data_IF_752991160834
#
_entry.id   IF_752991160834
#
_cell.length_a   1.000
_cell.length_b   1.000
_cell.length_c   1.000
_cell.angle_alpha   90.00
_cell.angle_beta   90.00
_cell.angle_gamma   90.00
#
_symmetry.space_group_name_H-M   'P 1'
#
loop_
_entity.id
_entity.type
_entity.pdbx_description
1 polymer ?
#
# COMPACT_ATOMS: atom_id res chain seq x y z
N UNK A 1 13.85 14.34 -8.72
CA UNK A 1 13.13 13.81 -9.31
C UNK A 1 11.25 14.11 -8.70
N UNK A 2 11.24 14.25 -7.23
CA UNK A 2 9.89 14.50 -6.73
C UNK A 2 9.94 15.70 -6.47
N UNK A 3 10.39 16.63 -6.16
CA UNK A 3 10.12 18.59 -6.86
C UNK A 3 10.03 18.62 -7.95
N UNK A 4 10.60 18.15 -9.07
CA UNK A 4 9.95 18.30 -10.85
C UNK A 4 8.56 18.24 -11.24
N UNK A 5 8.47 16.62 -10.61
CA UNK A 5 7.06 16.30 -10.64
C UNK A 5 6.04 16.57 -10.08
N UNK A 6 6.63 17.20 -8.74
CA UNK A 6 5.41 17.93 -8.01
C UNK A 6 5.85 19.89 -8.52
N UNK A 7 6.56 20.31 -9.11
CA UNK A 7 6.28 21.14 -9.90
C UNK A 7 5.67 21.25 -11.24
N UNK A 8 5.68 20.29 -12.27
CA UNK A 8 4.86 20.17 -13.24
C UNK A 8 3.30 19.94 -12.74
N UNK A 9 3.40 19.53 -11.28
CA UNK A 9 2.20 19.24 -10.87
C UNK A 9 1.08 20.41 -10.70
N UNK A 10 1.46 21.13 -10.03
CA UNK A 10 1.34 22.58 -9.69
C UNK A 10 1.30 23.42 -10.65
N UNK A 11 2.01 22.93 -11.69
CA UNK A 11 2.27 24.19 -13.13
C UNK A 11 0.75 23.97 -13.58
N UNK A 12 0.69 22.03 -13.86
CA UNK A 12 -0.78 21.48 -14.33
C UNK A 12 -1.92 22.91 -13.72
N UNK A 13 -2.18 22.67 -12.65
CA UNK A 13 -3.30 23.43 -11.69
C UNK A 13 -3.23 25.00 -12.07
N UNK A 14 -1.75 25.63 -12.27
CA UNK A 14 -1.58 26.87 -13.11
C UNK A 14 -2.36 27.38 -14.19
N UNK A 15 -1.93 26.38 -15.51
CA UNK A 15 -2.35 26.42 -16.56
C UNK A 15 -4.07 25.94 -16.71
N UNK A 16 -4.35 25.24 -16.20
CA UNK A 16 -5.59 24.73 -15.78
C UNK A 16 -6.60 25.98 -15.52
N UNK A 17 -6.47 26.45 -14.49
CA UNK A 17 -6.98 27.82 -14.25
C UNK A 17 -6.89 29.04 -15.00
N UNK A 18 -6.28 28.83 -16.05
CA UNK A 18 -6.24 29.92 -16.59
C UNK A 18 -7.02 29.67 -18.31
N UNK A 19 -7.30 27.91 -18.23
CA UNK A 19 -7.58 27.33 -19.34
C UNK A 19 -7.46 27.41 -20.70
N UNK A 20 -5.64 27.33 -20.31
CA UNK A 20 -4.61 27.48 -21.29
C UNK A 20 -4.12 25.73 -21.70
N UNK A 21 -4.96 25.27 -23.27
CA UNK A 21 -5.30 24.00 -23.12
C UNK A 21 -4.28 23.22 -23.65
N UNK A 22 -3.62 24.17 -24.59
CA UNK A 22 -2.02 23.47 -24.94
C UNK A 22 -1.25 23.28 -24.18
N UNK A 23 -0.67 24.62 -23.69
CA UNK A 23 -0.04 24.21 -22.44
C UNK A 23 0.05 23.13 -21.15
N UNK A 24 -1.66 23.12 -20.38
CA UNK A 24 -1.98 22.13 -20.11
C UNK A 24 -1.54 20.45 -20.10
N UNK A 25 -2.40 20.56 -21.68
CA UNK A 25 -1.37 19.42 -22.20
C UNK A 25 -0.13 19.07 -22.21
N UNK A 26 0.89 19.71 -22.51
CA UNK A 26 1.89 19.71 -22.59
C UNK A 26 3.14 19.08 -21.37
N UNK A 27 2.54 19.71 -20.46
CA UNK A 27 2.79 19.91 -18.75
C UNK A 27 2.01 18.71 -18.36
N UNK A 28 0.62 18.35 -18.29
CA UNK A 28 0.11 17.22 -18.14
C UNK A 28 0.90 15.66 -18.66
N UNK A 29 1.49 15.87 -19.54
CA UNK A 29 2.08 14.58 -20.41
C UNK A 29 3.40 14.40 -20.15
N UNK A 30 4.06 15.85 -19.54
CA UNK A 30 5.52 16.00 -18.72
C UNK A 30 5.19 15.09 -17.56
N UNK A 31 4.25 15.38 -16.47
CA UNK A 31 4.04 14.98 -14.92
C UNK A 31 3.85 13.87 -15.47
N UNK A 32 2.96 13.11 -16.15
CA UNK A 32 2.82 11.52 -16.30
C UNK A 32 4.17 11.25 -16.37
N UNK A 33 4.95 11.52 -17.53
CA UNK A 33 5.89 11.29 -17.73
C UNK A 33 7.55 10.60 -17.04
N UNK A 34 7.10 11.70 -16.09
CA UNK A 34 8.01 11.69 -14.75
C UNK A 34 8.00 11.31 -13.61
N UNK A 35 6.37 11.17 -13.60
CA UNK A 35 5.65 10.22 -12.39
C UNK A 35 5.63 8.67 -12.84
N UNK A 36 5.70 8.26 -14.12
CA UNK A 36 5.56 7.28 -14.34
C UNK A 36 7.37 6.64 -14.04
N UNK A 37 8.06 7.18 -14.60
CA UNK A 37 9.87 7.17 -14.00
C UNK A 37 10.12 6.98 -12.87
N UNK A 38 9.40 7.47 -12.01
CA UNK A 38 9.76 7.64 -10.97
C UNK A 38 9.10 6.63 -9.91
N UNK A 39 8.00 6.40 -10.34
CA UNK A 39 7.01 5.34 -9.44
C UNK A 39 7.28 3.66 -9.87
N UNK A 40 7.46 3.92 -11.46
CA UNK A 40 7.90 2.25 -11.88
C UNK A 40 9.18 2.10 -12.14
N UNK A 41 9.29 0.78 -12.74
CA UNK A 41 11.04 0.00 -13.16
C UNK A 41 10.89 1.10 -14.72
N UNK A 42 12.14 0.97 -15.24
CA UNK A 42 12.39 1.31 -15.98
C UNK A 42 12.07 1.28 -17.50
N UNK A 43 11.34 -0.12 -17.77
CA UNK A 43 10.67 -0.70 -18.82
C UNK A 43 9.09 -0.56 -18.90
N UNK A 44 8.45 -0.53 -17.40
CA UNK A 44 7.21 0.70 -17.49
C UNK A 44 7.53 1.81 -17.92
N UNK A 45 8.29 2.41 -17.55
CA UNK A 45 8.58 3.97 -18.09
C UNK A 45 9.03 4.35 -19.36
N UNK A 46 9.52 3.21 -19.80
CA UNK A 46 10.20 3.50 -21.52
C UNK A 46 9.62 2.78 -22.20
N UNK A 47 8.38 2.45 -22.58
CA UNK A 47 7.56 1.67 -23.51
C UNK A 47 8.26 0.60 -24.02
N UNK A 48 9.07 0.05 -23.37
CA UNK A 48 9.93 -1.14 -23.97
C UNK A 48 9.32 -2.22 -23.61
N UNK A 49 8.39 -2.36 -23.36
CA UNK A 49 7.43 -4.08 -22.70
C UNK A 49 5.93 -3.42 -22.64
N UNK A 50 5.23 -4.41 -23.10
CA UNK A 50 4.05 -4.45 -23.51
C UNK A 50 2.88 -3.64 -22.71
N UNK A 51 3.51 -3.75 -21.25
CA UNK A 51 2.66 -3.03 -19.86
C UNK A 51 3.42 -1.62 -19.98
N UNK A 52 4.38 -1.06 -20.19
CA UNK A 52 4.95 -0.01 -20.12
C UNK A 52 3.96 1.47 -21.06
N UNK A 53 3.98 0.63 -22.33
CA UNK A 53 2.80 1.16 -23.40
C UNK A 53 1.63 1.92 -23.02
N UNK A 54 1.02 0.74 -21.75
CA UNK A 54 0.12 0.58 -21.32
C UNK A 54 -0.21 1.79 -20.04
N UNK A 55 0.68 2.09 -19.29
CA UNK A 55 0.58 3.16 -18.00
C UNK A 55 0.55 4.30 -18.44
N UNK A 56 1.79 5.20 -18.69
CA UNK A 56 1.56 6.38 -19.32
C UNK A 56 0.43 6.94 -20.46
N UNK A 57 0.09 6.24 -21.17
CA UNK A 57 -1.19 7.17 -21.44
C UNK A 57 -2.34 7.03 -20.88
N UNK A 58 -2.49 6.09 -19.63
CA UNK A 58 -3.75 6.05 -18.65
C UNK A 58 -3.38 7.27 -18.13
N UNK A 59 -2.37 7.03 -17.27
CA UNK A 59 -2.08 8.17 -16.23
C UNK A 59 -2.40 9.46 -16.79
N UNK A 60 -1.44 9.92 -18.40
CA UNK A 60 -2.17 10.84 -18.79
C UNK A 60 -3.42 11.56 -19.30
N UNK A 61 -3.94 10.12 -19.46
CA UNK A 61 -5.55 10.47 -19.71
C UNK A 61 -6.46 10.59 -18.73
N UNK A 62 -5.81 10.23 -17.40
CA UNK A 62 -6.37 10.67 -15.76
C UNK A 62 -6.33 11.85 -15.51
N UNK A 63 -5.41 12.59 -15.43
CA UNK A 63 -4.41 13.57 -15.62
C UNK A 63 -5.10 14.85 -16.25
N UNK A 64 -5.63 14.57 -17.51
CA UNK A 64 -6.41 15.43 -18.57
C UNK A 64 -7.52 15.45 -17.83
N UNK A 65 -8.78 14.28 -17.25
CA UNK A 65 -9.76 14.24 -16.82
C UNK A 65 -9.88 15.39 -15.25
N UNK A 66 -9.03 14.83 -14.41
CA UNK A 66 -8.62 15.62 -13.46
C UNK A 66 -8.23 16.85 -13.25
N UNK A 67 -7.62 17.20 -14.37
CA UNK A 67 -7.02 19.06 -14.52
C UNK A 67 -8.26 19.89 -14.95
N UNK A 68 -8.69 19.35 -16.16
CA UNK A 68 -9.76 19.36 -16.98
C UNK A 68 -11.22 19.64 -16.12
N UNK A 69 -11.64 18.68 -15.12
CA UNK A 69 -12.28 19.27 -13.95
C UNK A 69 -12.18 19.98 -12.89
N UNK A 70 -10.89 20.30 -12.81
CA UNK A 70 -10.21 21.31 -12.14
C UNK A 70 -10.82 22.57 -12.67
N UNK A 71 -10.19 23.18 -13.78
CA UNK A 71 -10.29 23.90 -14.57
C UNK A 71 -12.20 24.15 -14.99
N UNK A 72 -12.81 23.33 -14.80
CA UNK A 72 -14.52 23.36 -15.19
C UNK A 72 -15.53 23.97 -14.07
N UNK A 73 -14.81 23.25 -12.81
CA UNK A 73 -15.18 23.85 -10.99
C UNK A 73 -14.23 25.09 -10.99
N UNK A 74 -13.72 25.75 -11.50
CA UNK A 74 -12.62 26.76 -11.10
C UNK A 74 -13.35 27.93 -10.70
N UNK A 75 -14.35 28.13 -11.90
CA UNK A 75 -15.29 29.37 -12.23
C UNK A 75 -16.32 29.19 -10.83
N UNK A 76 -16.34 28.40 -10.36
CA UNK A 76 -17.31 28.65 -8.60
C UNK A 76 -16.29 28.74 -7.63
N UNK A 77 -15.00 29.27 -8.10
CA UNK A 77 -14.00 29.87 -6.60
C UNK A 77 -13.96 28.58 -5.71
N UNK A 78 -13.72 29.32 -4.44
CA UNK A 78 -13.45 28.33 -3.67
C UNK A 78 -14.46 26.77 -3.54
N UNK A 79 -15.63 26.98 -3.33
CA UNK A 79 -16.55 25.97 -3.24
C UNK A 79 -16.10 24.44 -4.72
N UNK A 80 -15.84 25.13 -5.86
CA UNK A 80 -15.16 24.84 -7.09
C UNK A 80 -13.94 23.65 -6.44
N UNK A 81 -13.20 24.28 -6.14
CA UNK A 81 -11.97 23.68 -5.30
C UNK A 81 -12.22 22.58 -4.31
N UNK A 82 -13.00 22.60 -3.50
CA UNK A 82 -13.82 21.86 -2.30
C UNK A 82 -14.21 20.79 -3.13
N UNK A 83 -15.53 21.16 -4.01
CA UNK A 83 -15.87 19.57 -4.58
C UNK A 83 -14.64 19.02 -5.01
N UNK A 84 -13.91 19.91 -6.34
CA UNK A 84 -13.21 19.35 -7.55
C UNK A 84 -11.84 18.29 -5.99
N UNK A 85 -11.52 18.59 -5.03
CA UNK A 85 -10.56 18.05 -3.85
C UNK A 85 -11.78 16.62 -3.29
N UNK A 86 -13.01 17.14 -2.93
CA UNK A 86 -13.77 16.26 -2.65
C UNK A 86 -13.97 14.98 -3.09
N UNK A 87 -14.41 15.12 -4.46
CA UNK A 87 -14.21 13.97 -5.88
C UNK A 87 -13.33 13.15 -5.67
N UNK A 88 -12.06 13.84 -6.12
CA UNK A 88 -10.95 13.02 -6.38
C UNK A 88 -10.76 12.01 -4.51
N UNK A 89 -10.80 12.75 -3.84
CA UNK A 89 -11.01 12.03 -2.48
C UNK A 89 -11.99 10.92 -2.25
N UNK A 90 -13.12 11.08 -2.62
CA UNK A 90 -14.13 9.89 -2.89
C UNK A 90 -13.80 9.19 -3.75
N UNK A 91 -13.18 9.31 -5.40
CA UNK A 91 -13.03 7.89 -5.94
C UNK A 91 -11.94 7.41 -5.49
N UNK A 92 -10.75 7.83 -4.48
CA UNK A 92 -9.81 6.63 -4.02
C UNK A 92 -10.38 5.73 -2.92
N UNK A 93 -11.27 6.50 -2.15
CA UNK A 93 -11.84 6.00 -0.97
C UNK A 93 -12.72 4.79 -1.41
N UNK A 94 -13.69 5.02 -2.78
CA UNK A 94 -14.39 3.71 -2.66
C UNK A 94 -13.58 2.77 -3.89
N UNK A 95 -12.61 3.08 -3.66
CA UNK A 95 -11.78 1.77 -4.40
C UNK A 95 -11.46 1.98 -6.01
N UNK A 96 -11.65 3.33 -6.52
CA UNK A 96 -11.70 3.37 -8.13
C UNK A 96 -10.37 3.77 -8.52
N UNK A 97 -9.93 4.74 -7.94
CA UNK A 97 -8.43 5.46 -9.02
C UNK A 97 -7.32 5.29 -7.36
N UNK A 98 -6.32 4.60 -7.35
CA UNK A 98 -5.29 4.64 -6.11
C UNK A 98 -4.56 6.77 -6.15
N UNK A 99 -4.60 6.50 -4.98
CA UNK A 99 -4.50 8.40 -4.80
C UNK A 99 -3.11 8.67 -5.16
N UNK A 100 -2.61 8.84 -6.25
CA UNK A 100 -1.59 9.13 -7.10
C UNK A 100 -0.75 10.68 -6.76
N UNK A 101 -1.43 11.27 -6.11
CA UNK A 101 -1.10 12.64 -5.93
C UNK A 101 0.25 12.90 -5.57
N UNK A 102 1.36 13.25 -6.38
CA UNK A 102 2.51 13.52 -6.01
C UNK A 102 3.32 13.95 -4.74
N UNK A 103 2.48 14.69 -4.05
CA UNK A 103 2.54 15.11 -2.80
C UNK A 103 2.65 14.13 -1.44
N UNK A 104 1.84 13.07 -1.69
CA UNK A 104 1.99 11.90 -1.09
C UNK A 104 3.68 11.15 -1.22
N UNK A 105 4.61 11.32 -1.80
CA UNK A 105 6.00 10.72 -2.01
C UNK A 105 7.00 11.58 -1.50
N UNK A 106 6.67 12.74 -0.18
CA UNK A 106 7.11 13.61 -0.07
C UNK A 106 6.98 13.34 1.49
N UNK A 107 6.56 12.37 1.99
CA UNK A 107 6.08 11.58 3.57
C UNK A 107 7.57 11.86 4.12
N UNK A 108 8.28 10.89 3.61
CA UNK A 108 9.61 10.28 3.86
C UNK A 108 10.42 11.70 4.45
N UNK A 109 10.43 12.50 3.73
CA UNK A 109 11.25 13.68 3.76
C UNK A 109 10.71 14.70 4.71
N UNK A 110 9.52 15.03 4.47
CA UNK A 110 8.64 16.42 4.39
C UNK A 110 7.87 15.86 5.46
N UNK A 111 7.40 14.74 6.02
CA UNK A 111 6.21 14.05 6.98
C UNK A 111 5.61 15.40 7.78
N UNK A 112 6.61 16.03 8.86
CA UNK A 112 6.26 17.25 9.28
C UNK A 112 5.68 18.49 8.71
N UNK A 113 5.88 18.75 7.38
CA UNK A 113 5.30 19.95 6.76
C UNK A 113 4.18 19.43 5.66
N UNK A 114 3.15 18.08 6.10
CA UNK A 114 2.26 16.89 5.51
C UNK A 114 1.26 16.81 6.54
N UNK A 115 0.04 16.84 6.15
CA UNK A 115 -1.37 16.50 6.89
C UNK A 115 -0.87 14.70 7.08
N UNK A 116 -0.82 14.91 8.89
CA UNK A 116 -0.78 13.83 9.14
C UNK A 116 -2.00 13.38 10.73
N UNK A 117 -3.05 13.86 10.35
CA UNK A 117 -4.05 13.44 10.76
C UNK A 117 -4.44 11.38 11.35
N UNK A 118 -4.82 11.00 12.33
CA UNK A 118 -5.36 9.70 11.96
C UNK A 118 -6.26 9.56 10.61
N UNK A 119 -6.64 9.99 10.12
CA UNK A 119 -7.95 9.57 8.95
C UNK A 119 -6.91 9.75 7.63
N UNK A 120 -6.56 9.10 7.15
CA UNK A 120 -6.12 8.78 5.65
C UNK A 120 -6.53 9.78 4.26
N UNK A 121 -8.17 9.52 4.75
CA UNK A 121 -8.93 10.32 3.21
C UNK A 121 -9.33 11.72 3.72
N UNK A 122 -8.94 12.02 5.24
CA UNK A 122 -8.98 13.72 5.14
C UNK A 122 -7.39 14.09 5.16
N UNK A 123 -6.11 13.32 5.25
CA UNK A 123 -4.75 13.70 4.73
C UNK A 123 -4.72 13.57 3.22
N UNK A 124 -6.09 12.96 2.42
CA UNK A 124 -6.02 12.95 0.83
C UNK A 124 -6.66 14.02 0.51
N UNK A 125 -7.82 14.31 1.02
CA UNK A 125 -8.83 15.73 1.40
C UNK A 125 -7.51 17.02 1.12
N UNK A 126 -7.24 17.05 1.71
CA UNK A 126 -6.35 18.31 2.64
C UNK A 126 -4.84 17.93 1.40
N UNK A 127 -4.55 17.09 1.05
CA UNK A 127 -3.75 17.75 0.14
C UNK A 127 -4.38 17.54 -1.60
N UNK A 128 -5.17 17.12 -2.12
CA UNK A 128 -5.94 17.29 -3.46
C UNK A 128 -6.75 19.55 -2.93
N UNK A 129 -7.17 19.35 -2.25
CA UNK A 129 -7.56 20.81 -1.84
C UNK A 129 -6.31 21.88 -1.75
N UNK A 130 -5.05 21.73 -0.95
CA UNK A 130 -4.05 22.66 -1.38
C UNK A 130 -3.64 23.20 -2.33
N UNK A 131 -3.44 22.60 -3.86
CA UNK A 131 -3.06 23.10 -5.05
C UNK A 131 -4.06 23.75 -5.73
N UNK A 132 -5.47 23.25 -5.41
CA UNK A 132 -6.30 24.16 -5.90
C UNK A 132 -6.99 25.50 -5.17
N UNK A 133 -6.22 25.70 -3.62
CA UNK A 133 -6.34 26.82 -3.32
C UNK A 133 -5.05 27.50 -3.61
N UNK A 134 -4.25 27.34 -3.88
CA UNK A 134 -2.80 27.90 -4.03
C UNK A 134 -3.11 29.14 -5.18
N UNK A 135 -3.70 28.64 -6.07
CA UNK A 135 -3.88 28.98 -7.73
C UNK A 135 -5.05 30.28 -7.69
N UNK A 136 -5.42 30.57 -6.86
CA UNK A 136 -6.84 31.61 -6.53
C UNK A 136 -6.63 32.84 -5.26
N UNK A 137 -5.42 32.65 -4.91
CA UNK A 137 -4.82 33.71 -3.40
C UNK A 137 -3.85 34.86 -4.28
N UNK A 138 -4.53 36.21 -3.75
CA UNK A 138 -3.31 37.28 -3.39
C UNK A 138 -2.22 36.60 -2.38
N UNK A 139 -1.43 37.43 -1.97
CA UNK A 139 -0.37 36.88 -0.96
C UNK A 139 -0.76 37.29 0.46
N UNK A 140 -1.69 38.07 0.85
CA UNK A 140 -2.12 38.07 2.40
C UNK A 140 -2.70 37.32 2.53
N UNK A 141 -3.51 36.23 1.97
CA UNK A 141 -3.89 34.97 2.38
C UNK A 141 -2.76 33.77 1.97
N UNK A 142 -1.75 33.76 1.60
CA UNK A 142 -0.39 32.87 2.23
C UNK A 142 0.16 32.94 3.36
N UNK A 143 -0.06 34.34 3.97
CA UNK A 143 0.08 34.97 5.37
C UNK A 143 -0.70 33.94 6.76
N UNK A 144 -2.29 34.17 5.79
CA UNK A 144 -3.16 33.66 6.96
C UNK A 144 -3.51 32.15 7.25
N UNK A 145 -2.80 31.24 5.78
CA UNK A 145 -2.94 29.99 5.48
C UNK A 145 -2.17 29.54 6.43
N UNK A 146 -0.36 30.09 6.15
CA UNK A 146 0.20 29.91 6.78
C UNK A 146 -0.01 30.24 8.55
N UNK A 147 -0.70 31.07 9.07
CA UNK A 147 -1.20 31.07 10.12
C UNK A 147 -1.98 30.28 10.86
N UNK A 148 -3.36 30.01 9.97
CA UNK A 148 -3.59 29.01 10.34
C UNK A 148 -3.27 27.02 10.22
N UNK A 149 -2.41 27.06 9.48
CA UNK A 149 -1.18 25.55 9.31
C UNK A 149 -0.56 25.77 10.67
N UNK A 150 0.49 26.74 11.05
CA UNK A 150 1.19 26.95 12.04
C UNK A 150 -0.22 26.76 13.17
N UNK A 151 -1.12 27.27 13.31
CA UNK A 151 -2.00 26.95 14.66
C UNK A 151 -2.17 25.75 14.63
N UNK A 152 -2.77 24.74 13.59
CA UNK A 152 -3.16 23.21 13.33
C UNK A 152 -1.88 22.53 13.74
N UNK A 153 -0.86 23.53 13.42
CA UNK A 153 0.30 22.55 13.85
C UNK A 153 0.83 22.83 15.26
N UNK A 154 0.34 23.65 16.18
CA UNK A 154 0.24 24.17 17.56
C UNK A 154 -0.89 23.24 18.21
N UNK A 155 -1.98 22.85 17.49
CA UNK A 155 -3.10 22.56 18.46
C UNK A 155 -3.49 21.06 18.74
N UNK A 156 -2.68 19.86 18.02
CA UNK A 156 -2.60 18.90 18.40
C UNK A 156 -1.64 17.70 17.58
N UNK A 157 -0.51 17.83 18.78
CA UNK A 157 0.25 16.54 18.44
C UNK A 157 -0.22 16.07 19.43
N UNK A 158 -1.23 15.15 19.10
CA UNK A 158 -1.39 13.84 20.04
C UNK A 158 -0.49 13.08 20.15
N UNK A 159 0.74 13.16 21.25
CA UNK A 159 1.53 12.12 21.00
C UNK A 159 0.58 11.11 21.65
N UNK A 160 0.88 10.35 20.90
CA UNK A 160 0.23 8.54 21.15
C UNK A 160 1.32 7.76 20.89
N UNK A 161 2.52 7.89 22.10
CA UNK A 161 3.71 7.18 22.25
C UNK A 161 3.03 6.13 23.37
N UNK A 162 1.82 5.27 22.98
CA UNK A 162 1.75 4.42 23.71
C UNK A 162 3.14 3.64 23.88
N UNK A 163 3.66 3.64 24.83
CA UNK A 163 5.29 2.04 24.84
C UNK A 163 4.65 1.12 25.14
N UNK A 164 4.29 0.56 24.25
CA UNK A 164 4.64 -0.78 24.14
C UNK A 164 5.53 -1.37 23.79
N UNK A 165 5.62 -2.39 25.35
CA UNK A 165 7.15 -3.89 24.83
C UNK A 165 6.83 -3.75 23.20
N UNK A 166 8.12 -3.75 22.51
CA UNK A 166 8.64 -4.34 20.71
C UNK A 166 8.28 -5.52 20.49
N UNK A 167 7.25 -5.37 19.29
CA UNK A 167 6.57 -7.14 18.71
C UNK A 167 7.69 -7.58 18.12
N UNK A 168 8.37 -8.56 18.09
CA UNK A 168 9.65 -9.39 17.78
C UNK A 168 8.53 -10.13 16.19
N UNK A 169 8.70 -9.71 15.35
CA UNK A 169 8.52 -10.58 13.95
C UNK A 169 9.45 -11.26 12.93
N UNK A 170 9.15 -12.33 12.96
CA UNK A 170 9.82 -13.12 11.95
C UNK A 170 8.95 -13.01 10.74
N UNK A 171 9.64 -12.46 9.95
CA UNK A 171 8.87 -11.84 7.88
C UNK A 171 9.72 -13.52 7.62
N UNK A 172 8.93 -13.78 6.46
CA UNK A 172 8.79 -15.04 5.14
C UNK A 172 8.26 -14.63 3.99
N UNK A 173 9.53 -14.66 3.43
CA UNK A 173 9.38 -13.85 1.78
C UNK A 173 9.37 -15.21 1.72
N UNK A 174 7.87 -15.97 0.81
CA UNK A 174 7.52 -17.19 0.24
C UNK A 174 8.40 -17.38 -1.68
N UNK A 175 8.24 -16.61 -2.12
CA UNK A 175 8.58 -16.69 -3.42
C UNK A 175 9.93 -16.39 -3.49
N UNK A 176 10.80 -15.31 -2.55
CA UNK A 176 12.25 -15.83 -2.82
C UNK A 176 12.95 -16.81 -1.96
N UNK A 177 12.28 -17.49 -0.64
CA UNK A 177 12.52 -18.28 -0.44
C UNK A 177 12.48 -20.05 -1.70
N UNK A 178 11.27 -19.91 -2.33
CA UNK A 178 11.43 -20.82 -2.92
C UNK A 178 12.56 -20.81 -4.61
N UNK A 179 12.36 -19.61 -4.93
CA UNK A 179 13.08 -19.01 -5.92
C UNK A 179 14.69 -19.24 -5.36
N UNK A 180 15.09 -19.40 -4.25
CA UNK A 180 16.74 -20.04 -3.74
C UNK A 180 17.05 -21.11 -3.57
N UNK A 181 15.89 -21.81 -3.27
CA UNK A 181 15.99 -23.09 -2.69
C UNK A 181 15.55 -24.15 -3.62
N UNK A 182 14.42 -23.97 -4.82
CA UNK A 182 13.94 -24.76 -5.71
C UNK A 182 12.84 -25.25 -4.91
N UNK A 183 12.13 -26.61 -5.88
CA UNK A 183 11.01 -27.79 -5.34
C UNK A 183 11.37 -28.80 -4.63
N UNK A 184 12.66 -29.12 -4.20
CA UNK A 184 12.97 -29.40 -3.22
C UNK A 184 12.49 -29.14 -1.76
N UNK A 185 11.89 -28.37 -1.62
CA UNK A 185 11.80 -27.31 -0.36
C UNK A 185 11.43 -28.12 1.09
N UNK A 186 12.12 -27.43 1.97
CA UNK A 186 11.54 -27.90 3.62
C UNK A 186 11.47 -26.56 4.48
N UNK A 187 10.53 -25.77 4.03
CA UNK A 187 10.24 -23.92 4.32
C UNK A 187 10.26 -24.33 5.70
N UNK A 188 9.26 -25.44 6.14
CA UNK A 188 9.17 -25.38 7.96
C UNK A 188 10.57 -25.86 8.54
N UNK A 189 11.30 -26.62 8.41
CA UNK A 189 12.34 -26.97 9.09
C UNK A 189 13.44 -26.13 8.50
N UNK A 190 13.69 -25.18 7.58
CA UNK A 190 14.53 -24.68 7.64
C UNK A 190 13.91 -22.63 8.19
N UNK A 191 12.69 -22.37 8.44
CA UNK A 191 12.11 -21.57 9.25
C UNK A 191 12.21 -22.33 10.88
N UNK A 192 12.17 -23.23 11.16
CA UNK A 192 12.22 -23.89 12.44
C UNK A 192 14.08 -23.55 13.16
N UNK A 193 14.74 -24.06 12.32
CA UNK A 193 16.14 -23.39 12.29
C UNK A 193 16.87 -22.12 12.48
N UNK A 194 15.79 -21.22 11.77
CA UNK A 194 15.65 -19.65 11.84
C UNK A 194 15.61 -19.59 13.02
N UNK A 195 14.36 -19.36 13.41
CA UNK A 195 13.72 -19.28 14.79
C UNK A 195 14.42 -19.61 15.95
N UNK A 196 15.61 -20.72 16.42
CA UNK A 196 15.81 -21.39 16.80
C UNK A 196 16.88 -19.48 18.06
N UNK A 197 16.22 -20.08 19.27
CA UNK A 197 17.13 -18.98 19.76
C UNK A 197 16.57 -17.65 19.75
N UNK A 198 15.97 -17.13 19.05
CA UNK A 198 15.23 -15.87 18.75
C UNK A 198 13.83 -15.50 19.73
N UNK A 199 14.19 -14.65 20.43
CA UNK A 199 12.52 -14.16 20.98
C UNK A 199 11.52 -13.98 19.39
N UNK A 200 10.68 -14.68 19.36
CA UNK A 200 10.24 -14.24 18.44
C UNK A 200 8.09 -14.62 19.11
N UNK A 201 7.40 -13.41 18.48
CA UNK A 201 6.18 -13.17 18.68
C UNK A 201 5.09 -13.69 17.52
N UNK A 202 5.70 -12.98 16.84
CA UNK A 202 4.42 -13.30 15.28
C UNK A 202 5.59 -13.81 14.43
N UNK A 203 5.37 -14.52 13.09
CA UNK A 203 5.41 -14.97 11.84
C UNK A 203 4.48 -14.43 11.27
N UNK A 204 5.36 -13.96 9.51
CA UNK A 204 4.01 -13.45 8.92
C UNK A 204 4.57 -13.71 7.70
N UNK A 205 4.00 -14.35 6.66
CA UNK A 205 4.16 -14.43 5.19
C UNK A 205 3.66 -13.56 4.68
N UNK A 206 4.27 -13.55 3.61
CA UNK A 206 3.88 -12.56 2.34
C UNK A 206 3.01 -13.23 2.10
N UNK A 207 2.01 -12.51 0.82
CA UNK A 207 1.28 -12.32 -0.16
C UNK A 207 1.90 -13.36 -1.41
N UNK A 208 1.15 -14.73 -1.65
CA UNK A 208 1.89 -15.79 -2.25
C UNK A 208 0.95 -16.59 -3.49
N UNK A 209 1.24 -17.22 -4.38
CA UNK A 209 0.23 -18.50 -4.78
C UNK A 209 0.49 -19.67 -4.66
N UNK A 210 1.68 -19.91 -3.77
CA UNK A 210 2.34 -21.02 -3.49
C UNK A 210 2.02 -21.83 -1.96
N UNK A 211 0.79 -20.97 -1.38
CA UNK A 211 -0.39 -22.05 -0.40
C UNK A 211 -1.30 -21.37 -0.72
N UNK A 212 -2.65 -22.40 -0.36
CA UNK A 212 -3.98 -22.04 -0.50
C UNK A 212 -4.56 -23.20 -1.32
N UNK A 213 -5.48 -23.19 -1.71
CA UNK A 213 -6.37 -24.46 -1.78
C UNK A 213 -6.93 -24.08 -3.34
N UNK A 214 -6.13 -23.11 -4.26
CA UNK A 214 -6.87 -22.99 -5.81
C UNK A 214 -6.64 -24.10 -6.27
N UNK A 215 -6.17 -25.37 -6.51
CA UNK A 215 -5.62 -26.39 -7.05
C UNK A 215 -5.00 -27.65 -6.06
N UNK A 216 -5.21 -28.88 -6.07
CA UNK A 216 -5.14 -29.85 -5.53
C UNK A 216 -3.24 -29.85 -5.45
N UNK A 217 -2.71 -29.70 -6.26
CA UNK A 217 -1.06 -29.74 -6.08
C UNK A 217 -0.59 -28.64 -4.92
N UNK A 218 -1.13 -27.48 -5.01
CA UNK A 218 -1.21 -26.48 -3.89
C UNK A 218 -1.29 -27.04 -2.46
N UNK A 219 -2.35 -26.92 -2.56
CA UNK A 219 -3.69 -27.29 -1.59
C UNK A 219 -2.97 -28.75 -0.68
N UNK A 220 -2.32 -29.66 -1.34
CA UNK A 220 -1.62 -30.89 -0.78
C UNK A 220 -0.38 -30.40 0.06
N UNK A 221 0.18 -29.43 -0.80
CA UNK A 221 1.50 -28.57 0.26
C UNK A 221 1.06 -28.30 0.97
N UNK A 222 -0.25 -27.12 0.94
CA UNK A 222 -0.55 -26.30 2.25
C UNK A 222 -1.10 -27.23 3.07
N UNK A 223 -1.69 -28.04 3.25
CA UNK A 223 -2.27 -29.27 4.31
C UNK A 223 -1.12 -29.65 5.12
N UNK A 224 0.00 -29.83 4.36
CA UNK A 224 1.45 -30.90 4.89
C UNK A 224 1.85 -29.62 6.01
N UNK A 225 2.03 -28.46 5.03
CA UNK A 225 2.87 -27.24 5.71
C UNK A 225 1.68 -27.25 6.92
N UNK A 226 0.96 -27.09 7.44
CA UNK A 226 -0.38 -26.55 8.57
C UNK A 226 -0.15 -27.60 9.21
N UNK A 227 -0.15 -29.06 8.44
CA UNK A 227 0.30 -29.87 9.87
C UNK A 227 1.42 -30.50 10.29
N UNK A 228 2.65 -29.64 9.89
CA UNK A 228 3.67 -29.73 10.59
C UNK A 228 3.97 -28.54 11.55
N UNK A 229 3.03 -27.46 10.96
CA UNK A 229 3.01 -25.94 11.99
C UNK A 229 2.33 -26.69 13.31
N UNK A 230 1.37 -27.18 13.32
CA UNK A 230 0.77 -27.98 13.68
C UNK A 230 1.35 -29.02 15.04
N UNK A 231 1.76 -29.77 14.46
CA UNK A 231 2.73 -31.26 15.15
C UNK A 231 3.32 -30.41 15.72
N UNK A 232 3.97 -28.96 15.41
CA UNK A 232 5.86 -28.55 16.44
C UNK A 232 4.79 -27.69 17.09
N UNK A 233 3.25 -27.45 17.44
CA UNK A 233 2.69 -26.09 17.82
C UNK A 233 2.75 -25.03 17.80
N UNK A 234 3.35 -24.81 16.79
CA UNK A 234 4.05 -23.53 16.07
C UNK A 234 2.81 -22.36 16.66
N UNK A 235 1.44 -22.79 16.37
CA UNK A 235 0.13 -21.60 17.13
C UNK A 235 0.39 -21.33 18.58
N UNK A 236 0.65 -22.10 19.15
CA UNK A 236 0.83 -22.28 20.49
C UNK A 236 2.18 -21.21 21.07
N UNK A 237 2.84 -21.35 20.37
CA UNK A 237 4.11 -20.53 20.74
C UNK A 237 4.35 -19.46 20.17
N UNK A 238 3.85 -18.79 18.49
CA UNK A 238 3.91 -17.89 17.96
C UNK A 238 2.49 -17.43 17.56
N UNK A 239 2.54 -16.12 16.92
CA UNK A 239 1.57 -15.62 15.81
C UNK A 239 1.49 -16.46 14.80
N UNK A 240 0.62 -16.64 14.06
CA UNK A 240 1.10 -16.92 12.71
C UNK A 240 -0.19 -16.01 11.80
N UNK A 241 0.56 -15.24 10.67
CA UNK A 241 -0.22 -14.58 9.78
C UNK A 241 0.56 -15.17 8.31
N UNK A 242 -0.92 -16.65 8.38
CA UNK A 242 -0.41 -16.61 6.44
C UNK A 242 -0.96 -15.98 5.83
N UNK A 243 -0.58 -16.08 4.30
CA UNK A 243 -1.26 -15.96 3.19
C UNK A 243 -1.80 -16.72 2.34
N UNK A 244 -2.55 -16.88 1.86
CA UNK A 244 -3.21 -18.39 0.86
C UNK A 244 -4.25 -17.75 -0.29
N UNK A 245 -3.66 -18.50 -1.12
CA UNK A 245 -4.05 -18.64 -2.13
C UNK A 245 -5.97 -19.09 -2.44
N UNK A 246 -6.49 -19.01 -2.17
CA UNK A 246 -7.93 -19.45 -1.91
C UNK A 246 -7.55 -20.33 -0.50
N UNK A 247 -8.94 -20.48 0.03
CA UNK A 247 -8.89 -21.18 1.50
C UNK A 247 -9.61 -21.66 1.55
N UNK A 248 -10.32 -23.62 1.84
CA UNK A 248 -11.78 -24.00 2.00
C UNK A 248 -12.26 -23.63 0.86
N UNK A 249 -13.63 -23.02 1.17
CA UNK A 249 -14.41 -22.73 0.41
C UNK A 249 -14.38 -21.50 -0.53
N UNK A 250 -13.60 -20.78 0.10
CA UNK A 250 -13.22 -19.13 -0.35
C UNK A 250 -12.39 -18.69 -1.50
N UNK A 251 -12.64 -18.78 -2.50
CA UNK A 251 -11.98 -17.85 -3.85
C UNK A 251 -11.55 -16.73 -4.04
N UNK A 252 -10.63 -16.44 -2.76
CA UNK A 252 -9.77 -15.17 -2.73
C UNK A 252 -8.36 -15.02 -2.43
N UNK A 253 -7.80 -14.23 -2.31
CA UNK A 253 -6.64 -14.36 -1.67
C UNK A 253 -6.96 -13.54 0.05
N UNK A 254 -6.66 -14.82 1.52
CA UNK A 254 -6.72 -14.88 1.83
C UNK A 254 -5.86 -14.82 3.25
N UNK A 255 -6.07 -13.55 3.97
CA UNK A 255 -4.86 -13.75 5.80
C UNK A 255 -5.33 -14.57 6.16
N UNK A 256 -4.73 -15.44 6.82
CA UNK A 256 -5.02 -16.22 8.28
C UNK A 256 -4.14 -15.72 8.94
N UNK A 257 -4.63 -15.37 10.03
CA UNK A 257 -4.04 -14.91 11.73
C UNK A 257 -4.77 -16.45 12.42
N UNK A 258 -3.66 -17.58 13.22
CA UNK A 258 -3.53 -18.45 13.62
C UNK A 258 -2.42 -18.23 15.11
N UNK A 259 -2.91 -18.17 16.19
CA UNK A 259 -2.70 -18.20 17.76
C UNK A 259 -3.81 -18.89 18.58
N UNK A 260 -3.13 -19.66 19.39
CA UNK A 260 -3.57 -20.76 20.39
C UNK A 260 -5.17 -21.02 19.25
N UNK A 261 -6.52 -20.45 20.01
CA UNK A 261 -7.67 -21.01 20.20
C UNK A 261 -7.82 -19.79 18.72
N UNK A 262 -7.34 -18.79 18.72
CA UNK A 262 -7.63 -17.46 17.60
C UNK A 262 -7.81 -17.95 16.49
N UNK A 263 -8.48 -18.41 15.60
CA UNK A 263 -8.16 -18.85 14.24
C UNK A 263 -9.60 -17.40 13.30
N UNK A 264 -8.68 -16.18 12.75
CA UNK A 264 -9.14 -14.90 12.28
C UNK A 264 -8.54 -15.89 10.70
N UNK A 265 -9.54 -14.87 9.66
CA UNK A 265 -9.39 -14.72 8.30
C UNK A 265 -10.08 -13.82 7.71
N UNK A 266 -8.87 -12.83 6.92
CA UNK A 266 -9.65 -11.70 6.05
C UNK A 266 -9.29 -12.06 4.73
N UNK A 267 -10.23 -11.60 4.11
CA UNK A 267 -10.29 -11.50 2.89
C UNK A 267 -9.68 -10.43 1.71
N UNK A 268 -9.17 -10.73 1.09
CA UNK A 268 -8.84 -9.24 0.35
C UNK A 268 -10.09 -8.64 -0.79
N UNK A 269 -9.95 -7.34 -0.01
CA UNK A 269 -11.22 -6.24 -0.03
C UNK A 269 -11.19 -5.71 -1.77
N UNK A 270 -9.94 -5.49 -1.76
CA UNK A 270 -10.01 -4.72 -3.42
C UNK A 270 -9.26 -5.76 -4.26
N UNK A 271 -9.38 -5.97 -4.96
CA UNK A 271 -9.14 -6.84 -6.12
C UNK A 271 -8.62 -6.67 -7.37
N UNK A 272 -7.42 -6.41 -7.96
CA UNK A 272 -6.78 -5.89 -9.35
C UNK A 272 -7.84 -5.96 -11.04
N UNK A 273 -8.66 -5.25 -10.82
CA UNK A 273 -9.08 -5.52 -12.32
C UNK A 273 -8.61 -6.09 -13.13
N UNK A 274 -9.14 -6.59 -13.99
CA UNK A 274 -8.50 -7.07 -15.24
C UNK A 274 -7.71 -8.53 -14.81
N UNK A 275 -7.22 -8.37 -13.58
CA UNK A 275 -5.80 -9.48 -13.19
C UNK A 275 -5.99 -10.58 -12.24
N UNK A 276 -7.18 -10.01 -11.27
CA UNK A 276 -7.55 -10.89 -10.47
C UNK A 276 -9.01 -10.96 -10.48
N UNK A 277 -9.60 -10.05 -11.11
CA UNK A 277 -11.13 -10.62 -11.44
C UNK A 277 -11.38 -9.68 -12.97
N UNK A 278 -12.39 -10.43 -13.41
CA UNK A 278 -12.59 -10.38 -14.93
C UNK A 278 -12.95 -9.12 -15.33
N UNK A 279 -13.60 -7.67 -14.69
CA UNK A 279 -13.76 -7.03 -15.01
C UNK A 279 -13.55 -5.74 -13.64
N UNK A 280 -13.70 -4.63 -13.91
CA UNK A 280 -14.11 -3.01 -12.95
C UNK A 280 -15.03 -3.81 -11.68
N UNK A 281 -16.23 -4.88 -12.11
CA UNK A 281 -17.17 -5.39 -10.86
C UNK A 281 -16.44 -6.32 -9.88
N UNK A 282 -17.48 -6.53 -9.04
CA UNK A 282 -17.38 -7.67 -8.24
C UNK A 282 -18.33 -8.94 -8.40
N UNK A 283 -18.05 -9.71 -9.41
CA UNK A 283 -18.83 -10.79 -9.59
C UNK A 283 -18.83 -11.98 -9.40
N UNK A 284 -19.17 -13.01 -8.50
CA UNK A 284 -19.16 -13.93 -8.07
C UNK A 284 -18.39 -15.10 -9.02
N UNK A 285 -17.37 -15.46 -8.82
CA UNK A 285 -16.39 -16.67 -8.86
C UNK A 285 -16.61 -18.15 -8.63
N UNK A 286 -16.32 -19.53 -9.23
CA UNK A 286 -16.08 -20.19 -8.16
C UNK A 286 -14.73 -20.51 -7.97
N UNK A 287 -14.40 -21.42 -6.98
CA UNK A 287 -12.57 -21.54 -6.56
C UNK A 287 -11.72 -22.07 -7.79
N UNK A 288 -12.83 -22.78 -8.57
CA UNK A 288 -11.87 -23.56 -10.18
C UNK A 288 -11.33 -22.51 -10.73
N UNK A 289 -12.24 -21.30 -10.86
CA UNK A 289 -11.82 -19.84 -11.80
C UNK A 289 -10.78 -19.80 -11.85
N UNK A 290 -10.34 -19.10 -12.63
CA UNK A 290 -8.60 -18.02 -12.58
C UNK A 290 -8.72 -17.18 -11.81
N UNK A 291 -10.25 -16.64 -12.04
CA UNK A 291 -10.69 -15.15 -11.38
C UNK A 291 -10.99 -15.58 -9.89
N UNK A 292 -10.82 -14.02 -9.25
CA UNK A 292 -11.33 -14.21 -7.37
C UNK A 292 -12.31 -13.40 -7.26
N UNK A 293 -13.11 -13.41 -5.96
CA UNK A 293 -14.11 -12.78 -5.87
C UNK A 293 -13.81 -12.75 -4.22
N UNK A 294 -14.27 -11.45 -3.75
CA UNK A 294 -14.42 -11.13 -2.21
C UNK A 294 -16.03 -11.08 -1.71
N UNK A 295 -16.09 -11.28 -0.57
CA UNK A 295 -17.52 -11.73 -0.09
C UNK A 295 -17.56 -9.76 0.94
N UNK A 296 -18.15 -9.14 0.87
CA UNK A 296 -18.33 -7.40 1.47
C UNK A 296 -18.81 -8.34 3.04
N UNK A 297 -19.28 -8.91 3.37
CA UNK A 297 -19.44 -9.50 4.81
C UNK A 297 -18.56 -9.99 5.66
N UNK A 298 -17.37 -10.41 5.17
CA UNK A 298 -16.37 -10.92 5.66
C UNK A 298 -15.19 -10.58 5.99
N UNK A 299 -15.21 -9.21 6.45
CA UNK A 299 -14.47 -8.27 7.10
C UNK A 299 -13.63 -7.96 8.61
N UNK A 300 -13.07 -9.18 9.05
CA UNK A 300 -12.42 -8.87 9.61
C UNK A 300 -10.21 -9.25 10.13
N UNK A 301 -9.97 -7.71 10.12
CA UNK A 301 -8.61 -7.43 9.48
C UNK A 301 -8.08 -7.02 10.23
N UNK A 302 -8.25 -7.23 11.68
CA UNK A 302 -7.58 -7.06 12.83
C UNK A 302 -7.45 -7.87 13.58
N UNK A 303 -6.66 -8.64 14.03
CA UNK A 303 -6.45 -9.20 15.24
C UNK A 303 -5.66 -9.38 16.53
N UNK A 304 -5.92 -9.36 17.77
CA UNK A 304 -4.44 -8.72 19.04
C UNK A 304 -3.30 -10.03 19.41
N UNK A 305 -2.54 -9.51 18.99
CA UNK A 305 -1.03 -10.19 19.66
C UNK A 305 -0.72 -9.78 20.85
N UNK A 306 -0.05 -10.49 22.17
CA UNK A 306 -0.04 -9.28 23.52
C UNK A 306 -0.62 -8.13 23.41
N UNK A 307 -0.02 -7.50 23.84
CA UNK A 307 -0.56 -5.59 23.55
C UNK A 307 -0.89 -5.24 22.71
N UNK A 308 -0.83 -5.42 21.51
CA UNK A 308 -1.19 -5.13 20.10
C UNK A 308 -1.59 -5.32 19.40
N UNK A 309 -2.43 -4.31 18.70
CA UNK A 309 -3.40 -4.65 17.77
C UNK A 309 -2.98 -4.25 16.35
N UNK A 310 -2.82 -5.55 15.91
CA UNK A 310 -2.76 -5.87 14.21
C UNK A 310 -3.61 -5.24 13.42
N UNK A 311 -3.47 -4.00 12.28
CA UNK A 311 -4.02 -4.54 11.50
C UNK A 311 -3.25 -4.96 10.07
N UNK A 312 -4.29 -5.89 8.99
CA UNK A 312 -3.86 -6.69 8.62
C UNK A 312 -4.39 -6.50 6.87
N UNK A 313 -3.57 -6.01 6.03
CA UNK A 313 -4.33 -5.65 5.07
C UNK A 313 -3.21 -6.07 3.55
N UNK A 314 -3.89 -6.72 2.43
CA UNK A 314 -3.15 -7.63 1.16
C UNK A 314 -2.55 -6.55 0.17
N UNK A 315 -1.62 -6.34 -0.04
CA UNK A 315 -1.34 -5.68 -1.50
C UNK A 315 -2.16 -4.35 -1.65
N UNK A 316 -2.45 -4.65 -2.77
CA UNK A 316 -3.72 -3.36 -3.91
C UNK A 316 -4.67 -3.21 -3.13
N UNK A 317 -5.00 -3.74 -1.79
CA UNK A 317 -6.29 -3.46 -0.55
C UNK A 317 -5.52 -2.36 -0.52
N UNK A 318 -4.15 -1.90 -0.02
CA UNK A 318 -3.63 -1.04 1.06
C UNK A 318 -3.33 0.09 0.26
N UNK A 319 -3.83 0.13 -1.03
CA UNK A 319 -3.45 1.37 -1.96
C UNK A 319 -4.40 2.62 -1.44
N UNK A 320 -5.79 2.40 -1.41
CA UNK A 320 -6.72 3.25 -0.94
C UNK A 320 -7.33 3.82 0.38
N UNK A 321 -6.94 4.82 0.84
CA UNK A 321 -7.22 5.69 2.02
C UNK A 321 -8.60 5.15 2.83
N UNK A 322 -8.67 4.69 3.67
CA UNK A 322 -9.14 4.42 4.94
C UNK A 322 -10.13 6.18 5.37
N UNK A 323 -11.48 5.65 5.29
CA UNK A 323 -12.20 6.84 6.15
C UNK A 323 -12.49 6.78 7.58
N UNK A 324 -12.25 6.02 8.26
CA UNK A 324 -12.26 5.71 9.97
C UNK A 324 -10.47 5.39 10.58
N UNK A 325 -10.90 6.42 11.52
CA UNK A 325 -9.39 6.26 12.67
C UNK A 325 -8.94 4.52 12.79
N UNK A 326 -8.24 4.21 12.02
CA UNK A 326 -7.44 3.13 12.47
C UNK A 326 -7.63 2.27 13.75
N UNK A 327 -8.65 1.24 14.31
CA UNK A 327 -8.33 0.37 15.55
C UNK A 327 -7.18 -0.33 15.68
N UNK A 328 -6.65 -0.12 15.49
CA UNK A 328 -4.91 -0.76 15.68
C UNK A 328 -3.86 -0.10 15.58
N UNK A 329 -2.91 -0.42 15.98
CA UNK A 329 -1.39 0.05 16.39
C UNK A 329 -0.23 -0.21 16.02
N UNK A 330 -0.03 -1.30 14.84
CA UNK A 330 0.54 -1.96 14.21
C UNK A 330 -0.03 -2.20 12.93
N UNK A 331 0.34 -1.54 11.83
CA UNK A 331 -0.31 -2.18 10.25
C UNK A 331 0.83 -3.13 9.91
N UNK A 332 0.33 -4.19 8.91
CA UNK A 332 0.68 -5.29 8.28
C UNK A 332 0.09 -5.39 7.33
N UNK A 333 1.07 -5.23 6.07
CA UNK A 333 0.40 -5.69 4.66
C UNK A 333 1.14 -7.10 4.07
N UNK A 334 0.71 -7.40 3.38
CA UNK A 334 1.46 -8.79 2.97
C UNK A 334 1.07 -8.63 1.47
N UNK A 335 2.49 -8.47 0.60
CA UNK A 335 2.51 -8.02 -0.58
C UNK A 335 3.15 -8.45 -1.83
N UNK A 336 2.85 -8.92 -2.85
CA UNK A 336 3.52 -9.42 -3.93
C UNK A 336 3.34 -8.64 -5.42
N UNK A 337 4.28 -7.84 -4.81
CA UNK A 337 4.60 -6.61 -6.60
C UNK A 337 5.43 -7.00 -7.41
N UNK A 338 5.73 -8.71 -7.13
CA UNK A 338 6.65 -9.39 -8.51
C UNK A 338 6.08 -9.01 -10.11
N UNK A 339 5.19 -9.09 -10.53
CA UNK A 339 4.59 -8.64 -11.72
C UNK A 339 5.02 -7.63 -12.09
N UNK A 340 5.30 -6.38 -11.40
CA UNK A 340 5.81 -4.90 -11.52
C UNK A 340 7.47 -5.27 -11.51
N UNK A 341 8.10 -6.27 -11.79
CA UNK A 341 9.59 -6.58 -11.72
C UNK A 341 10.17 -6.87 -13.25
N UNK A 342 9.80 -5.85 -14.20
CA UNK A 342 10.48 -5.92 -15.24
C UNK A 342 11.54 -5.04 -15.57
N UNK A 343 12.57 -4.82 -15.04
CA UNK A 343 13.53 -4.04 -15.36
C UNK A 343 14.21 -3.30 -14.40
N UNK A 344 15.18 -2.24 -14.30
CA UNK A 344 15.98 -1.86 -13.26
C UNK A 344 15.06 -0.69 -12.98
N UNK A 345 15.28 0.01 -11.53
CA UNK A 345 15.10 0.62 -10.29
C UNK A 345 13.71 -0.38 -10.35
N UNK A 346 13.42 -1.17 -9.85
CA UNK A 346 12.13 -1.65 -9.08
C UNK A 346 12.12 -1.74 -7.67
N UNK A 347 13.22 -1.18 -7.56
CA UNK A 347 13.47 -0.51 -5.48
C UNK A 347 12.26 0.25 -5.19
N UNK A 348 12.03 0.93 -6.54
CA UNK A 348 11.34 2.39 -6.52
C UNK A 348 9.91 2.20 -6.46
N UNK A 349 9.63 0.97 -6.96
CA UNK A 349 8.04 0.26 -6.77
C UNK A 349 7.98 -0.01 -5.54
N UNK A 350 8.95 -0.90 -5.02
CA UNK A 350 8.60 -1.64 -3.62
C UNK A 350 8.55 -0.39 -2.54
N UNK A 351 9.45 0.71 -2.72
CA UNK A 351 9.79 1.92 -1.79
C UNK A 351 8.37 3.19 -1.91
N UNK A 352 7.74 3.22 -3.06
CA UNK A 352 6.98 4.42 -3.26
C UNK A 352 5.85 3.56 -3.12
N UNK A 353 5.22 2.39 -3.77
CA UNK A 353 4.16 1.30 -3.28
C UNK A 353 3.97 1.14 -1.90
N UNK A 354 4.64 1.39 -0.57
CA UNK A 354 4.88 1.36 0.49
C UNK A 354 4.44 2.27 1.12
N UNK A 355 5.36 3.58 0.66
CA UNK A 355 4.64 4.85 1.17
C UNK A 355 3.40 5.49 0.62
N UNK A 356 2.91 4.71 -0.27
CA UNK A 356 1.44 5.13 -0.44
C UNK A 356 0.26 4.42 0.09
N UNK A 357 0.97 3.02 0.74
CA UNK A 357 0.31 1.85 1.32
C UNK A 357 0.18 2.80 2.79
N UNK A 358 1.13 3.29 3.50
CA UNK A 358 1.46 3.77 4.70
C UNK A 358 0.33 4.83 4.81
N UNK A 359 0.11 5.85 4.07
CA UNK A 359 -0.62 6.94 3.75
C UNK A 359 -1.59 6.32 3.73
N UNK A 360 -1.96 5.64 3.12
CA UNK A 360 -3.46 5.11 2.94
C UNK A 360 -4.31 4.52 3.91
N UNK A 361 -3.51 3.48 5.38
CA UNK A 361 -4.01 2.81 5.93
C UNK A 361 -3.38 2.98 7.22
N UNK A 362 -2.24 4.03 7.53
CA UNK A 362 -1.18 3.99 8.62
C UNK A 362 -0.83 4.91 9.19
N UNK A 363 -1.24 6.33 8.40
CA UNK A 363 -0.14 7.74 8.52
C UNK A 363 0.85 7.54 9.68
N UNK A 364 0.29 7.28 11.16
CA UNK A 364 0.93 7.38 12.34
C UNK A 364 1.17 6.34 12.86
N UNK A 365 1.30 5.02 12.09
CA UNK A 365 0.90 3.74 13.10
C UNK A 365 2.58 2.88 12.61
N UNK A 366 3.23 2.54 12.86
CA UNK A 366 4.08 1.55 12.69
C UNK A 366 3.94 0.50 11.57
N UNK A 367 5.02 0.58 10.35
CA UNK A 367 4.17 -0.22 9.42
C UNK A 367 5.19 -0.82 8.30
N UNK A 368 5.07 -2.19 8.14
CA UNK A 368 5.82 -3.10 7.56
C UNK A 368 5.32 -3.35 6.15
N UNK A 369 5.47 -3.71 5.18
CA UNK A 369 5.39 -4.11 3.89
C UNK A 369 5.93 -5.54 3.30
N UNK A 370 5.57 -6.29 3.55
CA UNK A 370 5.92 -8.03 3.75
C UNK A 370 5.81 -8.44 2.30
N UNK A 371 7.16 -8.59 1.51
CA UNK A 371 7.48 -8.50 -0.14
C UNK A 371 7.29 -10.02 -0.07
N UNK A 372 7.12 -10.43 -1.53
CA UNK A 372 7.00 -11.98 -1.82
C UNK A 372 8.65 -12.36 -2.11
N UNK A 373 9.25 -11.55 -3.01
CA UNK A 373 10.35 -11.74 -3.88
C UNK A 373 11.67 -10.82 -3.58
N UNK A 374 11.41 -10.43 -1.93
CA UNK A 374 12.71 -9.22 -1.34
C UNK A 374 12.04 -8.44 -1.93
N UNK A 375 13.08 -7.17 -0.99
CA UNK A 375 12.26 -5.68 -0.60
C UNK A 375 11.44 -5.62 0.33
N UNK A 376 11.36 -5.81 1.29
CA UNK A 376 10.20 -5.58 2.50
C UNK A 376 10.56 -4.23 3.25
N UNK A 377 9.71 -3.45 3.18
CA UNK A 377 9.72 -1.95 3.76
C UNK A 377 8.98 -2.25 4.72
N UNK A 378 10.21 -1.66 5.88
CA UNK A 378 9.80 -1.09 7.37
C UNK A 378 9.45 0.16 7.47
N UNK A 379 8.50 1.27 8.14
CA UNK A 379 8.56 2.53 7.88
C UNK A 379 7.72 2.73 8.92
N UNK A 380 8.63 3.89 9.60
CA UNK A 380 8.04 3.90 11.47
C UNK A 380 7.21 4.91 11.20
N UNK A 381 7.06 5.46 12.66
CA UNK A 381 5.99 6.83 12.59
C UNK A 381 6.18 8.14 12.38
N UNK A 382 7.21 8.46 12.07
CA UNK A 382 7.93 9.61 11.58
C UNK A 382 7.97 9.86 10.31
N UNK A 383 7.84 8.48 9.68
CA UNK A 383 8.21 8.42 8.03
C UNK A 383 9.57 7.89 7.69
N UNK A 384 10.12 7.68 8.39
CA UNK A 384 12.00 6.76 8.25
C UNK A 384 11.48 5.61 7.92
N UNK A 385 12.27 5.27 6.89
CA UNK A 385 12.60 3.95 5.62
C UNK A 385 13.78 3.49 6.70
N UNK A 386 13.50 2.31 7.10
CA UNK A 386 14.73 1.50 7.62
C UNK A 386 15.20 0.25 6.34
N UNK A 387 16.43 1.39 5.61
CA UNK A 387 16.89 1.05 4.36
C UNK A 387 17.77 -0.15 4.60
N UNK A 388 18.33 -0.19 6.28
CA UNK A 388 19.37 -1.27 6.51
C UNK A 388 17.87 -2.98 6.28
N UNK A 389 16.87 -3.16 6.79
CA UNK A 389 16.30 -3.99 6.76
C UNK A 389 15.99 -3.93 4.97
N UNK A 390 15.42 -3.09 4.66
CA UNK A 390 15.12 -2.88 2.66
C UNK A 390 16.43 -3.66 1.94
N UNK A 391 17.13 -3.25 2.26
CA UNK A 391 19.01 -3.84 1.43
C UNK A 391 18.84 -5.58 1.97
N UNK A 392 18.76 -5.83 2.93
CA UNK A 392 19.06 -7.18 3.27
C UNK A 392 17.57 -8.02 3.10
N UNK A 393 16.25 -7.78 3.17
CA UNK A 393 15.80 -8.26 2.45
C UNK A 393 15.52 -8.71 1.12
N UNK A 394 15.94 -7.76 0.31
CA UNK A 394 16.62 -8.29 -0.95
C UNK A 394 17.07 -9.49 -1.38
N UNK A 395 17.80 -10.27 -0.21
CA UNK A 395 18.58 -11.41 -0.91
C UNK A 395 18.26 -13.05 0.66
N UNK A 396 18.07 -12.10 1.47
CA UNK A 396 17.55 -13.06 2.71
C UNK A 396 16.01 -12.83 2.37
N UNK A 397 15.30 -14.90 2.70
CA UNK A 397 14.16 -15.29 2.63
C UNK A 397 13.46 -15.10 4.28
N UNK A 398 14.14 -14.83 5.17
CA UNK A 398 13.85 -15.13 6.68
C UNK A 398 14.25 -13.67 7.41
N UNK A 399 13.65 -12.70 7.88
CA UNK A 399 13.83 -11.82 8.32
C UNK A 399 13.34 -11.60 9.65
N UNK A 400 14.24 -11.00 10.54
CA UNK A 400 13.97 -10.85 12.23
C UNK A 400 13.73 -8.99 12.21
N UNK A 401 12.11 -8.95 12.46
CA UNK A 401 11.72 -7.33 12.82
C UNK A 401 11.48 -6.64 14.63
N UNK A 402 12.05 -5.77 14.83
CA UNK A 402 11.15 -5.45 15.91
C UNK A 402 10.42 -4.10 15.86
N UNK A 403 9.54 -4.19 15.94
CA UNK A 403 8.22 -2.97 15.87
C UNK A 403 7.75 -2.32 17.25
#
# INVERSE_FOLDING_TARGET
MNFLIISLYLLCYYYASRKSWSCLFLISFLEAFFLCINMFNQNISLISDSLGLFFMPILFGYNIVVFTTFAFLNRYLYWGGGVHAFLLTAMSTLGLIIPLNPLILLYNEFSSFLPVTDIPALNLFILNLFPTIIFKFNIIFYIALASIISYIFFTERTPASIYHKPLNIVVVQVGLYLRNNGFNNNIYNDLEAYIKGKKVDLIVFSENVFFGHKNDYIKKKTDIFINNLKDGRYNFKYGIVMNLYGYNDINNVVSVFWHKNSFITHQKTKLIPFFEKRSVFNSYEPLSSSFLYYNKEKKQNIFNIKQHIVGVHICYEALFPEIFIPKYNISLIQSDYSRLNGGYNYDNVLINGSILSKFAVAPNIPFINVQNYGGTVLIKNDWTIDMGLFNKSKTEAFLYVQL
#
